data_IF_445194238247
#
_entry.id   IF_445194238247
#
_cell.length_a   1.000
_cell.length_b   1.000
_cell.length_c   1.000
_cell.angle_alpha   90.00
_cell.angle_beta   90.00
_cell.angle_gamma   90.00
#
_symmetry.space_group_name_H-M   'P 1'
#
loop_
_entity.id
_entity.type
_entity.pdbx_description
1 polymer ?
#
# COMPACT_ATOMS: atom_id res chain seq x y z
N UNK A 1 -22.15 -16.39 3.18
CA UNK A 1 -23.06 -15.00 3.25
C UNK A 1 -21.37 -13.87 3.95
N UNK A 2 -20.97 -14.11 4.82
CA UNK A 2 -19.91 -13.22 5.71
C UNK A 2 -18.82 -12.87 4.69
N UNK A 3 -17.93 -13.96 3.70
CA UNK A 3 -17.37 -13.68 3.10
C UNK A 3 -17.76 -13.01 2.05
N UNK A 4 -18.80 -12.54 1.12
CA UNK A 4 -19.87 -11.75 0.19
C UNK A 4 -18.99 -9.91 0.58
N UNK A 5 -19.72 -10.37 2.46
CA UNK A 5 -20.63 -8.73 2.86
C UNK A 5 -18.34 -8.03 3.32
N UNK A 6 -18.12 -8.90 3.94
CA UNK A 6 -16.76 -8.02 3.94
C UNK A 6 -15.51 -7.64 3.19
N UNK A 7 -15.76 -7.59 1.98
CA UNK A 7 -14.76 -6.63 1.22
C UNK A 7 -15.99 -5.39 1.11
N UNK A 8 -17.14 -5.15 0.76
CA UNK A 8 -17.89 -4.25 0.96
C UNK A 8 -17.78 -3.39 2.05
N UNK A 9 -17.70 -4.03 3.43
CA UNK A 9 -17.88 -2.94 4.79
C UNK A 9 -16.37 -2.34 4.36
N UNK A 10 -14.97 -3.33 3.79
CA UNK A 10 -14.41 -3.17 3.84
C UNK A 10 -13.72 -1.67 2.98
N UNK A 11 -14.28 -1.44 1.96
CA UNK A 11 -14.26 -0.57 0.65
C UNK A 11 -14.88 0.56 1.82
N UNK A 12 -16.70 0.68 2.20
CA UNK A 12 -16.84 1.70 2.90
C UNK A 12 -16.24 2.39 3.77
N UNK A 13 -15.71 1.74 5.02
CA UNK A 13 -14.88 2.05 5.43
C UNK A 13 -13.56 2.99 5.69
N UNK A 14 -12.93 2.39 4.01
CA UNK A 14 -11.47 2.91 3.45
C UNK A 14 -12.46 4.22 2.98
N UNK A 15 -13.25 4.04 2.55
CA UNK A 15 -13.79 5.47 1.67
C UNK A 15 -14.02 6.72 2.18
N UNK A 16 -14.84 6.33 4.09
CA UNK A 16 -14.82 6.68 5.16
C UNK A 16 -13.40 7.42 5.33
N UNK A 17 -12.52 6.49 5.42
CA UNK A 17 -11.37 7.19 6.17
C UNK A 17 -10.63 8.26 5.15
N UNK A 18 -10.85 7.61 3.53
CA UNK A 18 -10.04 8.84 2.67
C UNK A 18 -11.08 10.30 2.83
N UNK A 19 -12.13 9.83 2.56
CA UNK A 19 -13.10 11.02 2.58
C UNK A 19 -12.99 12.17 3.69
N UNK A 20 -12.89 11.53 4.92
CA UNK A 20 -12.62 12.33 6.14
C UNK A 20 -11.43 13.43 5.98
N UNK A 21 -10.14 12.59 6.01
CA UNK A 21 -8.96 13.42 5.50
C UNK A 21 -8.80 14.39 4.22
N UNK A 22 -9.53 13.75 2.95
CA UNK A 22 -9.77 14.86 2.24
C UNK A 22 -10.68 15.92 2.50
N UNK A 23 -11.66 16.02 3.05
CA UNK A 23 -12.45 17.15 3.27
C UNK A 23 -12.00 17.71 4.37
N UNK A 24 -11.53 17.29 6.08
CA UNK A 24 -11.18 18.07 6.43
C UNK A 24 -9.38 18.47 6.48
N UNK A 25 -8.91 18.38 5.35
CA UNK A 25 -7.24 18.82 6.08
C UNK A 25 -6.85 18.65 4.58
N UNK A 26 -7.47 18.47 3.41
CA UNK A 26 -6.53 18.39 1.87
C UNK A 26 -7.18 20.05 1.45
N UNK A 27 -8.68 19.42 1.27
CA UNK A 27 -9.43 20.99 0.79
C UNK A 27 -9.24 22.65 1.28
N UNK A 28 -9.75 22.08 2.36
CA UNK A 28 -9.16 23.77 3.41
C UNK A 28 -8.08 24.54 3.47
N UNK A 29 -7.09 23.35 2.69
CA UNK A 29 -5.87 24.22 2.70
C UNK A 29 -4.94 24.47 1.72
N UNK A 30 -6.30 23.89 0.28
CA UNK A 30 -5.89 24.16 -0.56
C UNK A 30 -4.82 23.24 -1.56
N UNK A 31 -4.45 22.21 -1.28
CA UNK A 31 -3.52 20.85 -1.19
C UNK A 31 -4.28 20.16 -2.41
N UNK A 32 -3.19 20.34 -3.84
CA UNK A 32 -3.23 19.73 -4.69
C UNK A 32 -4.22 18.38 -4.56
N UNK A 33 -4.57 17.44 -4.92
CA UNK A 33 -5.27 16.09 -5.45
C UNK A 33 -4.06 15.89 -7.00
N UNK A 34 -3.39 14.98 -6.63
CA UNK A 34 -3.06 14.67 -7.93
C UNK A 34 -3.97 13.29 -8.88
N UNK A 35 -3.83 12.70 -9.97
CA UNK A 35 -4.77 12.00 -10.66
C UNK A 35 -5.56 12.84 -11.34
N UNK A 36 -6.74 12.29 -11.89
CA UNK A 36 -7.48 12.56 -12.93
C UNK A 36 -7.88 13.74 -12.68
N UNK A 37 -8.18 14.43 -10.86
CA UNK A 37 -8.93 15.46 -10.32
C UNK A 37 -7.64 16.57 -11.03
N UNK A 38 -6.21 16.52 -11.02
CA UNK A 38 -5.30 17.08 -11.32
C UNK A 38 -5.26 17.47 -12.57
N UNK A 39 -5.90 16.68 -13.77
CA UNK A 39 -6.24 16.53 -14.94
C UNK A 39 -7.27 17.17 -15.28
N UNK A 40 -8.20 17.40 -14.66
CA UNK A 40 -9.55 18.55 -14.81
C UNK A 40 -9.44 19.34 -14.56
N UNK A 41 -8.52 20.11 -13.18
CA UNK A 41 -8.20 21.46 -13.21
C UNK A 41 -7.43 21.97 -13.82
N UNK A 42 -6.36 21.51 -14.37
CA UNK A 42 -5.93 21.95 -15.95
C UNK A 42 -6.54 22.11 -16.77
N UNK A 43 -7.50 21.82 -17.21
CA UNK A 43 -8.30 21.48 -18.62
C UNK A 43 -9.20 22.75 -17.74
N UNK A 44 -10.14 22.48 -16.56
CA UNK A 44 -10.84 24.21 -16.52
C UNK A 44 -10.04 24.90 -16.68
N UNK A 45 -8.77 25.36 -16.09
CA UNK A 45 -8.12 26.37 -16.44
C UNK A 45 -8.02 27.08 -17.63
N UNK A 46 -7.04 25.76 -18.52
CA UNK A 46 -6.80 26.42 -19.99
C UNK A 46 -8.34 26.25 -20.91
N UNK A 47 -8.96 25.25 -20.85
CA UNK A 47 -10.10 25.45 -21.81
C UNK A 47 -11.32 25.43 -21.26
N UNK A 48 -11.58 26.11 -20.01
CA UNK A 48 -12.92 26.57 -19.02
C UNK A 48 -13.99 25.47 -18.89
N UNK A 49 -13.33 24.06 -19.36
CA UNK A 49 -14.18 23.01 -19.27
C UNK A 49 -14.59 22.61 -17.98
N UNK A 50 -16.31 22.59 -17.61
CA UNK A 50 -16.64 22.00 -16.18
C UNK A 50 -15.87 20.90 -15.75
N UNK A 51 -15.71 21.14 -14.66
CA UNK A 51 -14.51 20.04 -14.08
C UNK A 51 -15.86 18.25 -13.70
N UNK A 52 -16.90 18.41 -12.98
CA UNK A 52 -17.56 17.07 -13.41
C UNK A 52 -17.51 16.79 -14.77
N UNK A 53 -17.99 17.56 -16.05
CA UNK A 53 -17.78 16.62 -17.38
C UNK A 53 -16.46 16.43 -17.65
N UNK A 54 -15.26 16.95 -17.04
CA UNK A 54 -14.26 16.62 -17.49
C UNK A 54 -13.74 15.07 -17.04
N UNK A 55 -14.36 14.93 -15.12
CA UNK A 55 -14.06 13.93 -14.88
C UNK A 55 -14.68 12.91 -14.92
N UNK A 56 -16.38 12.77 -15.92
CA UNK A 56 -17.35 11.96 -16.13
C UNK A 56 -16.57 11.16 -17.28
N UNK A 57 -15.72 12.69 -18.63
CA UNK A 57 -15.00 12.26 -19.75
C UNK A 57 -13.95 11.23 -19.60
N UNK A 58 -13.27 11.56 -18.66
CA UNK A 58 -12.25 10.70 -17.84
C UNK A 58 -11.72 8.83 -17.30
N UNK A 59 -13.05 9.23 -16.83
CA UNK A 59 -13.47 7.99 -16.09
C UNK A 59 -14.40 6.87 -16.86
N UNK A 60 -15.46 7.32 -17.82
CA UNK A 60 -15.79 6.33 -18.52
C UNK A 60 -14.83 5.43 -19.29
N UNK A 61 -14.21 6.15 -20.02
CA UNK A 61 -12.68 4.82 -20.70
C UNK A 61 -12.35 4.12 -19.50
N UNK A 62 -12.04 4.83 -18.88
CA UNK A 62 -11.32 3.80 -17.43
C UNK A 62 -11.69 2.32 -16.98
N UNK A 63 -13.48 2.96 -16.95
CA UNK A 63 -14.08 2.05 -16.79
C UNK A 63 -14.62 0.75 -17.32
N UNK A 64 -14.68 1.30 -18.66
CA UNK A 64 -14.67 0.28 -19.71
C UNK A 64 -13.16 -0.81 -19.97
N UNK A 65 -11.79 0.38 -19.81
CA UNK A 65 -10.94 -0.25 -19.24
C UNK A 65 -10.74 -1.38 -18.13
N UNK A 66 -11.13 -0.83 -17.26
CA UNK A 66 -11.08 -1.73 -16.14
C UNK A 66 -12.03 -3.09 -15.88
N UNK A 67 -12.80 -2.84 -16.46
CA UNK A 67 -13.65 -4.31 -17.11
C UNK A 67 -13.31 -4.97 -18.09
N UNK A 68 -12.73 -4.52 -19.37
CA UNK A 68 -12.14 -5.65 -20.07
C UNK A 68 -11.47 -6.23 -19.54
N UNK A 69 -9.99 -5.62 -18.77
CA UNK A 69 -8.75 -6.05 -18.08
C UNK A 69 -9.37 -6.88 -16.82
N UNK A 70 -10.00 -6.46 -16.09
CA UNK A 70 -9.97 -7.58 -14.51
C UNK A 70 -11.64 -8.04 -14.62
N UNK A 71 -12.35 -7.98 -15.50
CA UNK A 71 -13.91 -7.94 -15.80
C UNK A 71 -14.76 -7.90 -14.37
N UNK A 72 -16.05 -8.29 -14.38
CA UNK A 72 -17.46 -7.64 -13.88
C UNK A 72 -17.42 -7.10 -12.89
N UNK A 73 -16.52 -8.34 -11.34
CA UNK A 73 -16.70 -8.30 -10.58
C UNK A 73 -15.53 -6.94 -10.29
N UNK A 74 -14.56 -6.79 -10.49
CA UNK A 74 -13.28 -5.59 -10.34
C UNK A 74 -14.24 -4.10 -10.60
N UNK A 75 -15.01 -4.35 -11.92
CA UNK A 75 -15.75 -3.10 -12.32
C UNK A 75 -16.74 -2.83 -10.90
N UNK A 76 -17.35 -3.57 -10.25
CA UNK A 76 -18.71 -3.55 -9.44
C UNK A 76 -17.78 -3.18 -7.88
N UNK A 77 -16.75 -3.62 -7.57
CA UNK A 77 -16.06 -2.97 -6.66
C UNK A 77 -15.33 -1.53 -6.79
N UNK A 78 -14.97 -1.24 -7.63
CA UNK A 78 -14.60 -0.24 -8.09
C UNK A 78 -15.68 1.20 -8.30
N UNK A 79 -17.09 0.49 -8.72
CA UNK A 79 -18.13 1.72 -9.03
C UNK A 79 -18.77 1.71 -7.37
N UNK A 80 -18.37 0.61 -6.39
CA UNK A 80 -19.01 0.75 -5.06
C UNK A 80 -18.04 1.89 -4.80
N UNK A 81 -16.52 1.55 -4.71
CA UNK A 81 -15.34 2.87 -4.31
C UNK A 81 -16.00 4.28 -4.72
N UNK A 82 -15.92 4.19 -5.76
CA UNK A 82 -16.34 5.43 -6.08
C UNK A 82 -17.56 6.18 -5.30
N UNK A 83 -18.21 5.54 -5.36
CA UNK A 83 -20.03 5.90 -4.92
C UNK A 83 -19.45 5.99 -3.43
N UNK A 84 -19.11 5.05 -2.72
CA UNK A 84 -19.39 5.23 -1.12
C UNK A 84 -18.18 6.78 -0.80
N UNK A 85 -16.97 6.78 -1.94
CA UNK A 85 -16.56 8.22 -1.44
C UNK A 85 -17.51 9.38 -1.78
N UNK A 86 -17.97 9.17 -2.73
CA UNK A 86 -18.83 10.53 -3.21
C UNK A 86 -19.88 10.34 -2.28
N UNK A 87 -20.38 9.28 -1.64
CA UNK A 87 -21.35 9.41 -0.56
C UNK A 87 -20.71 10.04 0.87
N UNK A 88 -19.61 9.52 1.30
CA UNK A 88 -18.81 9.67 2.84
C UNK A 88 -18.90 11.51 2.32
N UNK A 89 -17.89 11.84 1.21
CA UNK A 89 -18.09 13.65 1.52
C UNK A 89 -19.21 13.97 1.55
N UNK A 90 -20.29 13.31 0.52
CA UNK A 90 -21.36 14.82 1.21
C UNK A 90 -21.98 14.62 2.14
N UNK A 91 -21.44 13.51 3.06
CA UNK A 91 -21.77 13.46 4.31
C UNK A 91 -20.97 14.43 5.32
N UNK A 92 -19.80 14.18 5.05
CA UNK A 92 -18.80 15.13 5.85
C UNK A 92 -18.66 16.77 5.34
N UNK A 93 -19.11 16.95 4.28
CA UNK A 93 -19.38 18.12 3.61
C UNK A 93 -20.68 18.95 4.29
N UNK A 94 -21.30 18.33 5.08
CA UNK A 94 -22.32 18.77 5.85
C UNK A 94 -21.85 18.84 7.61
N UNK A 95 -20.80 18.81 7.77
CA UNK A 95 -20.72 18.65 9.12
C UNK A 95 -19.39 19.36 9.34
N UNK A 96 -19.58 20.62 10.10
CA UNK A 96 -18.91 21.56 10.23
C UNK A 96 -17.74 21.40 10.67
N UNK A 97 -16.86 20.30 11.07
CA UNK A 97 -15.79 20.40 11.55
C UNK A 97 -14.32 21.50 10.99
N UNK A 98 -14.11 22.16 12.15
CA UNK A 98 -12.89 23.25 11.40
C UNK A 98 -11.87 22.34 12.40
N UNK A 99 -10.79 22.07 12.47
CA UNK A 99 -9.33 21.50 12.79
C UNK A 99 -8.32 22.70 12.79
N UNK A 100 -7.86 23.21 13.04
CA UNK A 100 -6.98 24.63 13.08
C UNK A 100 -5.90 23.65 12.89
N UNK A 101 -4.76 24.01 12.44
CA UNK A 101 -3.73 23.37 12.35
C UNK A 101 -2.33 24.85 11.94
N UNK A 102 -3.43 25.72 12.55
CA UNK A 102 -2.81 27.54 12.24
C UNK A 102 -1.97 27.72 11.18
N UNK A 103 -2.77 26.62 9.88
CA UNK A 103 -1.54 27.37 8.66
C UNK A 103 -0.54 26.15 8.48
N UNK A 104 -0.20 25.53 9.44
CA UNK A 104 0.85 24.44 9.19
C UNK A 104 0.79 23.55 7.56
N UNK A 105 1.45 23.78 7.04
CA UNK A 105 1.06 22.89 5.84
C UNK A 105 1.95 21.88 6.14
N UNK A 106 3.04 21.02 6.54
CA UNK A 106 3.66 20.39 7.14
C UNK A 106 3.09 19.27 7.81
N UNK A 107 2.21 20.00 8.55
CA UNK A 107 1.30 18.82 9.45
C UNK A 107 0.28 18.59 8.89
N UNK A 108 -0.52 19.26 8.48
CA UNK A 108 -1.87 19.47 7.53
C UNK A 108 -1.13 17.83 6.04
N UNK A 109 0.33 18.13 6.01
CA UNK A 109 0.28 16.69 4.40
C UNK A 109 0.87 15.69 4.88
N UNK A 110 1.10 16.08 6.20
CA UNK A 110 1.66 14.40 7.24
C UNK A 110 0.49 13.85 7.31
N UNK A 111 -0.88 14.49 7.80
CA UNK A 111 -2.29 14.08 8.74
C UNK A 111 -3.16 13.69 7.65
N UNK A 112 -2.94 14.52 6.45
CA UNK A 112 -3.81 14.00 5.07
C UNK A 112 -3.24 12.75 4.04
N UNK A 113 -1.93 12.37 4.14
CA UNK A 113 -1.38 11.38 3.71
C UNK A 113 -1.45 10.25 4.34
N UNK A 114 -1.20 9.98 5.62
CA UNK A 114 -1.72 9.10 6.37
C UNK A 114 -3.14 8.61 6.28
N UNK A 115 -4.14 9.48 6.38
CA UNK A 115 -5.27 9.27 6.42
C UNK A 115 -6.17 9.04 5.05
N UNK A 116 -5.41 9.45 3.97
CA UNK A 116 -5.63 9.38 2.57
C UNK A 116 -5.33 7.61 2.21
N UNK A 117 -4.01 7.23 2.95
CA UNK A 117 -3.21 6.38 2.32
C UNK A 117 -4.09 4.96 2.92
N UNK A 118 -4.49 5.17 4.01
CA UNK A 118 -4.40 4.10 5.14
C UNK A 118 -6.39 4.12 3.93
N UNK A 119 -7.01 4.87 3.53
CA UNK A 119 -8.16 4.98 3.40
C UNK A 119 -8.15 4.36 2.16
N UNK A 120 -6.98 4.52 1.15
CA UNK A 120 -6.80 3.84 -0.46
C UNK A 120 -6.19 2.40 -0.23
N UNK A 121 -5.14 2.45 0.91
CA UNK A 121 -4.71 0.75 1.07
C UNK A 121 -5.94 -0.30 1.38
N UNK A 122 -6.75 -0.06 2.06
CA UNK A 122 -7.94 -0.40 2.67
C UNK A 122 -8.67 -0.77 1.53
N UNK A 123 -8.85 0.08 0.69
CA UNK A 123 -9.91 -0.18 -0.70
C UNK A 123 -9.43 -0.93 -1.63
N UNK A 124 -7.90 -0.31 -1.81
CA UNK A 124 -7.42 -1.32 -2.82
C UNK A 124 -7.42 -2.68 -2.43
N UNK A 125 -6.50 -3.17 -1.54
CA UNK A 125 -6.80 -4.33 -0.69
C UNK A 125 -8.64 -5.41 -0.97
N UNK A 126 -9.31 -4.85 -0.50
CA UNK A 126 -10.59 -5.05 -1.42
C UNK A 126 -11.02 -5.46 -2.38
N UNK A 127 -10.06 -5.24 -3.25
CA UNK A 127 -10.10 -5.21 -4.70
C UNK A 127 -10.73 -3.83 -5.36
N UNK A 128 -10.84 -3.13 -4.68
CA UNK A 128 -11.89 -1.57 -5.43
C UNK A 128 -10.60 -0.58 -5.96
N UNK A 129 -11.48 0.10 -6.35
CA UNK A 129 -10.51 1.86 -6.66
C UNK A 129 -11.51 2.75 -6.53
N UNK A 130 -10.95 4.75 -6.53
CA UNK A 130 -11.56 5.10 -5.96
C UNK A 130 -11.95 5.90 -7.60
N UNK A 131 -11.61 5.02 -8.78
CA UNK A 131 -11.34 5.77 -9.80
C UNK A 131 -10.48 6.73 -10.36
N UNK A 132 -10.37 7.19 -11.81
CA UNK A 132 -9.08 7.77 -11.70
C UNK A 132 -8.18 7.43 -12.03
N UNK A 133 -6.74 7.62 -12.07
CA UNK A 133 -5.66 7.26 -12.21
C UNK A 133 -5.13 5.99 -11.58
N UNK A 134 -6.18 5.26 -10.28
CA UNK A 134 -6.01 4.62 -9.49
C UNK A 134 -6.35 3.14 -10.34
N UNK A 135 -7.10 3.47 -11.54
CA UNK A 135 -7.81 2.24 -12.33
C UNK A 135 -6.40 2.24 -13.29
N UNK A 136 -6.01 3.03 -13.91
CA UNK A 136 -4.60 3.34 -14.54
C UNK A 136 -3.09 3.15 -13.58
N UNK A 137 -2.82 3.02 -12.68
CA UNK A 137 -2.26 2.48 -11.72
C UNK A 137 -2.79 0.99 -11.29
N UNK A 138 -3.52 0.60 -11.35
CA UNK A 138 -3.49 -1.11 -10.95
C UNK A 138 -3.77 -1.67 -12.38
N UNK A 139 -4.35 -1.16 -13.73
CA UNK A 139 -3.89 -1.87 -15.04
C UNK A 139 -2.17 -2.02 -14.75
N UNK A 140 -1.27 -0.90 -14.65
CA UNK A 140 -0.16 -0.62 -15.28
C UNK A 140 0.64 -2.05 -13.93
N UNK A 141 0.23 -2.02 -12.45
CA UNK A 141 0.71 -3.21 -11.34
C UNK A 141 0.54 -4.18 -12.14
N UNK A 142 -0.77 -4.49 -12.63
CA UNK A 142 -1.24 -6.23 -13.41
C UNK A 142 0.22 -6.68 -14.51
N UNK A 143 0.51 -6.01 -15.24
CA UNK A 143 1.45 -5.99 -15.53
C UNK A 143 3.02 -5.96 -15.71
N UNK A 144 3.15 -4.93 -14.45
CA UNK A 144 4.40 -4.66 -14.45
C UNK A 144 5.23 -5.20 -12.59
N UNK A 145 4.01 -5.32 -12.14
CA UNK A 145 4.28 -5.29 -10.66
C UNK A 145 4.86 -5.03 -9.91
N UNK A 146 4.41 -3.30 -10.09
CA UNK A 146 5.54 -1.93 -9.61
C UNK A 146 4.09 -1.76 -8.21
N UNK A 147 4.26 -1.84 -7.11
CA UNK A 147 3.38 -1.26 -6.17
C UNK A 147 2.75 -0.61 -6.73
N UNK A 148 1.61 -0.69 -6.13
CA UNK A 148 0.38 0.67 -6.44
C UNK A 148 0.60 1.84 -5.89
N UNK A 149 0.95 1.57 -4.82
CA UNK A 149 1.86 3.05 -4.18
C UNK A 149 2.86 4.41 -5.05
N UNK A 150 3.22 3.12 -5.04
CA UNK A 150 4.74 3.77 -6.44
C UNK A 150 4.21 4.25 -7.77
N UNK A 151 2.78 3.72 -8.35
CA UNK A 151 3.02 3.91 -9.33
C UNK A 151 2.01 4.63 -9.18
N UNK A 152 0.90 5.27 -8.65
CA UNK A 152 0.35 6.44 -7.83
C UNK A 152 1.37 7.86 -8.05
N UNK A 153 2.39 7.41 -7.01
CA UNK A 153 3.22 8.53 -6.97
C UNK A 153 3.58 9.46 -8.33
N UNK A 154 4.40 8.01 -8.97
CA UNK A 154 4.79 8.11 -10.60
C UNK A 154 3.65 8.96 -11.24
N UNK A 155 2.54 8.61 -11.50
CA UNK A 155 1.50 9.25 -12.15
C UNK A 155 1.29 10.66 -11.92
N UNK A 156 1.35 11.24 -10.21
CA UNK A 156 0.71 12.25 -9.55
C UNK A 156 1.64 12.79 -9.76
N UNK A 157 3.22 12.61 -9.68
CA UNK A 157 4.42 13.25 -9.55
C UNK A 157 4.34 13.79 -11.37
N UNK A 158 3.74 13.21 -12.39
CA UNK A 158 4.42 13.77 -13.67
C UNK A 158 3.29 15.02 -13.99
N UNK A 159 1.58 14.51 -13.16
CA UNK A 159 0.58 15.39 -13.50
C UNK A 159 1.11 17.08 -12.31
N UNK A 160 1.62 17.14 -11.35
CA UNK A 160 2.06 17.82 -10.97
C UNK A 160 2.90 18.62 -10.91
N UNK A 161 4.00 17.94 -12.04
CA UNK A 161 5.19 18.69 -13.14
C UNK A 161 4.02 19.90 -14.29
N UNK A 162 3.49 19.15 -14.50
CA UNK A 162 2.23 19.94 -15.58
C UNK A 162 1.49 21.03 -14.64
N UNK A 163 0.97 20.86 -13.33
CA UNK A 163 0.43 21.95 -12.73
C UNK A 163 1.90 23.08 -12.49
N UNK A 164 2.97 22.83 -12.02
CA UNK A 164 4.02 23.79 -11.75
C UNK A 164 4.29 24.35 -12.84
N UNK A 165 4.32 24.04 -13.68
CA UNK A 165 4.49 25.15 -15.10
C UNK A 165 3.29 25.80 -15.64
N UNK A 166 2.21 25.66 -15.00
CA UNK A 166 0.78 26.18 -15.56
C UNK A 166 1.01 27.22 -14.60
N UNK A 167 1.02 26.82 -12.87
CA UNK A 167 0.35 27.82 -11.81
C UNK A 167 1.73 28.50 -11.19
N UNK A 168 2.92 27.62 -11.25
CA UNK A 168 3.95 28.05 -11.13
C UNK A 168 4.07 28.34 -9.25
N UNK A 169 3.58 28.03 -9.12
CA UNK A 169 3.31 27.62 -6.98
C UNK A 169 4.24 26.46 -6.63
N UNK A 170 5.55 26.29 -6.41
CA UNK A 170 6.40 25.67 -6.27
C UNK A 170 6.18 25.04 -4.58
N UNK A 171 5.95 26.15 -3.52
CA UNK A 171 4.98 25.85 -2.95
C UNK A 171 4.17 24.95 -2.37
N UNK A 172 3.44 24.95 -3.30
CA UNK A 172 2.33 24.48 -2.90
C UNK A 172 2.19 23.11 -3.74
N UNK A 173 3.13 23.15 -4.69
CA UNK A 173 3.58 21.54 -5.35
C UNK A 173 4.23 20.78 -4.43
N UNK A 174 4.95 21.52 -3.75
CA UNK A 174 5.94 20.72 -2.95
C UNK A 174 5.48 20.24 -1.54
N UNK A 175 4.48 20.44 -1.31
CA UNK A 175 3.73 19.97 0.04
C UNK A 175 2.47 19.35 -0.23
N UNK A 176 2.35 19.30 -1.53
CA UNK A 176 1.56 18.19 -2.46
C UNK A 176 2.52 17.13 -2.94
N UNK A 177 3.59 17.02 -2.99
CA UNK A 177 4.82 16.35 -3.70
C UNK A 177 4.92 14.96 -2.49
N UNK A 178 4.87 15.87 -1.20
CA UNK A 178 5.63 15.74 0.12
C UNK A 178 4.02 14.69 0.84
N UNK A 179 2.58 15.16 0.67
CA UNK A 179 1.55 14.45 0.80
C UNK A 179 1.27 13.28 0.15
N UNK A 180 1.72 13.39 -1.42
CA UNK A 180 1.32 12.32 -2.55
C UNK A 180 2.85 10.89 -2.08
N UNK A 181 3.67 11.27 -1.63
CA UNK A 181 4.65 10.80 -1.24
C UNK A 181 4.12 9.93 0.21
N UNK A 182 3.42 10.58 1.39
CA UNK A 182 3.32 9.42 2.42
C UNK A 182 1.82 8.76 2.05
N UNK A 183 1.16 9.19 1.09
CA UNK A 183 -0.24 8.33 0.61
C UNK A 183 0.27 6.70 0.23
N UNK A 184 1.41 7.37 -0.91
CA UNK A 184 2.36 6.07 -1.43
C UNK A 184 2.48 5.16 -0.49
N UNK A 185 3.49 5.77 0.44
CA UNK A 185 4.42 4.68 0.99
C UNK A 185 2.69 3.95 2.10
N UNK A 186 2.25 4.64 2.43
CA UNK A 186 0.78 3.80 3.54
C UNK A 186 -0.04 3.35 3.00
N UNK A 187 -0.10 3.32 1.45
CA UNK A 187 -0.85 2.42 0.65
C UNK A 187 0.52 1.08 0.21
N UNK A 188 1.25 1.24 0.33
CA UNK A 188 2.57 0.34 -0.01
C UNK A 188 2.29 -0.62 1.49
N UNK A 189 2.63 0.10 2.35
CA UNK A 189 2.41 -0.72 3.92
C UNK A 189 1.56 -1.58 4.30
N UNK A 190 0.30 -0.99 3.86
CA UNK A 190 -0.99 -1.67 3.67
C UNK A 190 -1.24 -2.69 2.80
N UNK A 191 -0.62 -2.08 1.59
CA UNK A 191 -1.08 -3.33 0.76
C UNK A 191 0.41 -4.60 0.44
N UNK A 192 1.39 -4.44 1.40
CA UNK A 192 2.21 -5.70 1.55
C UNK A 192 1.50 -6.52 2.68
N UNK A 193 0.52 -5.67 3.03
CA UNK A 193 -0.02 -7.03 4.46
C UNK A 193 0.78 -7.69 4.80
N UNK A 194 0.33 -8.09 6.57
CA UNK A 194 0.77 -9.29 7.61
C UNK A 194 1.70 -10.37 6.76
N UNK A 195 1.80 -10.72 5.87
CA UNK A 195 1.96 -11.47 4.49
C UNK A 195 3.58 -11.75 4.61
N UNK A 196 4.10 -10.23 4.22
CA UNK A 196 5.83 -10.21 4.66
C UNK A 196 6.69 -10.67 5.86
N UNK A 197 7.92 -11.19 5.05
CA UNK A 197 8.17 -12.22 6.36
C UNK A 197 9.58 -11.75 5.91
N UNK A 198 10.67 -12.73 6.53
CA UNK A 198 12.23 -12.73 6.15
C UNK A 198 12.27 -13.96 6.33
N UNK A 199 13.25 -14.46 5.38
CA UNK A 199 14.07 -15.52 4.76
C UNK A 199 15.26 -15.81 5.68
N UNK A 200 15.77 -17.09 6.73
CA UNK A 200 16.77 -17.05 7.59
C UNK A 200 17.32 -18.01 6.91
N UNK A 201 18.59 -17.30 6.40
CA UNK A 201 19.82 -18.51 5.89
C UNK A 201 20.96 -18.79 7.12
N UNK A 202 20.90 -20.15 7.72
CA UNK A 202 21.63 -19.97 8.74
C UNK A 202 22.98 -21.47 9.05
N UNK A 203 24.00 -20.83 9.19
CA UNK A 203 24.91 -21.67 9.13
C UNK A 203 25.61 -21.95 10.53
N UNK A 204 25.36 -22.98 11.09
CA UNK A 204 25.20 -23.40 12.83
C UNK A 204 26.26 -24.09 12.33
N UNK A 205 27.24 -24.39 13.65
CA UNK A 205 27.81 -25.91 14.29
C UNK A 205 26.67 -26.66 15.13
N UNK A 206 25.36 -26.18 15.56
CA UNK A 206 24.42 -26.87 16.51
C UNK A 206 23.25 -26.95 15.29
N UNK A 207 23.20 -27.53 13.86
CA UNK A 207 21.41 -27.46 13.59
C UNK A 207 21.10 -27.95 13.52
N UNK A 208 21.02 -29.04 14.44
CA UNK A 208 19.76 -30.04 14.96
C UNK A 208 18.96 -29.20 16.52
N UNK A 209 19.81 -28.63 17.13
CA UNK A 209 19.45 -28.12 18.29
C UNK A 209 18.45 -26.33 17.72
N UNK A 210 19.16 -25.81 16.96
CA UNK A 210 18.78 -24.58 16.54
C UNK A 210 16.95 -25.11 16.17
N UNK A 211 17.02 -26.16 15.05
CA UNK A 211 15.91 -26.39 14.05
C UNK A 211 14.95 -26.44 15.13
N UNK A 212 15.33 -27.75 16.32
CA UNK A 212 14.25 -27.52 17.47
C UNK A 212 13.63 -26.80 18.22
N UNK A 213 14.41 -26.17 18.44
CA UNK A 213 14.43 -24.46 18.94
C UNK A 213 13.63 -23.59 18.18
N UNK A 214 13.18 -23.40 17.12
CA UNK A 214 13.10 -23.10 16.42
C UNK A 214 11.45 -23.21 15.66
N UNK A 215 11.38 -24.63 15.68
CA UNK A 215 10.15 -25.60 15.86
C UNK A 215 9.20 -25.01 17.18
N UNK A 216 9.75 -25.54 18.62
CA UNK A 216 8.90 -25.68 19.38
C UNK A 216 9.02 -24.30 19.66
N UNK A 217 9.69 -23.43 19.64
CA UNK A 217 9.61 -21.69 20.35
C UNK A 217 8.84 -20.84 19.60
N UNK A 218 9.00 -21.39 18.22
CA UNK A 218 8.30 -20.06 17.32
C UNK A 218 7.25 -20.46 16.08
N UNK A 219 7.22 -22.04 16.27
CA UNK A 219 5.98 -23.02 15.63
C UNK A 219 6.09 -22.95 14.04
N UNK A 220 7.47 -22.40 13.56
CA UNK A 220 8.04 -22.38 12.55
C UNK A 220 8.82 -23.90 12.11
N UNK A 221 8.06 -23.92 10.31
CA UNK A 221 8.92 -24.69 9.43
C UNK A 221 10.18 -24.40 9.63
N UNK A 222 11.26 -25.68 9.43
CA UNK A 222 12.55 -25.32 9.45
C UNK A 222 12.92 -26.19 7.84
N UNK A 223 13.42 -25.89 7.05
CA UNK A 223 14.40 -26.44 6.03
C UNK A 223 16.14 -27.10 6.22
N UNK A 224 16.32 -27.81 6.02
CA UNK A 224 17.78 -28.58 5.58
C UNK A 224 18.07 -28.27 4.39
N UNK A 225 19.11 -27.37 4.23
CA UNK A 225 19.83 -27.32 2.98
C UNK A 225 21.37 -28.30 3.03
N UNK A 226 22.14 -29.49 2.64
CA UNK A 226 23.16 -29.29 2.74
C UNK A 226 23.82 -28.92 1.52
N UNK A 227 24.72 -28.65 2.34
CA UNK A 227 26.10 -27.76 1.39
C UNK A 227 27.39 -27.97 1.94
N UNK A 228 29.01 -28.01 1.22
CA UNK A 228 29.98 -28.18 1.74
C UNK A 228 30.84 -26.62 1.87
N UNK A 229 31.79 -26.68 2.83
CA UNK A 229 32.75 -25.28 2.98
C UNK A 229 33.26 -25.38 1.74
N UNK A 230 33.68 -24.58 1.12
CA UNK A 230 34.67 -24.81 0.09
C UNK A 230 35.90 -24.57 0.88
N UNK A 231 36.30 -24.01 1.56
CA UNK A 231 37.81 -24.14 2.45
C UNK A 231 38.15 -25.33 3.53
N UNK A 232 36.97 -25.11 4.24
CA UNK A 232 37.23 -26.08 5.15
C UNK A 232 36.65 -27.51 4.75
N UNK A 233 36.22 -27.95 3.80
CA UNK A 233 35.49 -28.86 3.09
C UNK A 233 34.58 -29.98 3.55
N UNK A 234 34.33 -29.74 4.87
CA UNK A 234 32.94 -29.90 6.01
C UNK A 234 32.01 -30.13 5.17
N UNK A 235 30.91 -31.08 5.36
CA UNK A 235 29.93 -30.69 5.33
C UNK A 235 28.86 -30.36 6.08
N UNK A 236 28.26 -29.29 5.46
CA UNK A 236 27.50 -28.48 6.11
C UNK A 236 25.45 -28.32 6.25
N UNK A 237 25.04 -28.18 7.04
CA UNK A 237 23.65 -28.57 7.42
C UNK A 237 23.28 -27.08 7.40
N UNK A 238 22.48 -26.21 6.54
CA UNK A 238 22.02 -24.82 6.41
C UNK A 238 20.60 -24.88 7.03
N UNK A 239 20.41 -24.43 7.68
CA UNK A 239 18.90 -24.09 8.11
C UNK A 239 18.31 -22.79 7.37
N UNK A 240 17.19 -22.79 6.75
CA UNK A 240 16.43 -22.26 5.86
C UNK A 240 15.04 -22.04 6.73
N UNK A 241 14.58 -21.20 7.36
CA UNK A 241 13.79 -20.64 8.00
C UNK A 241 12.69 -19.39 7.39
N UNK A 242 11.55 -19.08 7.40
CA UNK A 242 11.05 -17.90 7.21
C UNK A 242 10.07 -17.99 8.45
N UNK A 243 10.66 -16.57 8.76
CA UNK A 243 9.61 -15.77 10.63
C UNK A 243 9.09 -14.99 9.50
N UNK A 244 8.20 -14.45 10.27
CA UNK A 244 7.05 -13.23 10.14
C UNK A 244 8.07 -11.78 10.77
N UNK A 245 7.43 -10.65 10.48
CA UNK A 245 8.00 -9.36 10.77
C UNK A 245 8.21 -9.23 12.72
N UNK A 246 7.49 -9.78 13.43
CA UNK A 246 7.32 -10.17 15.00
C UNK A 246 8.02 -11.03 15.41
N UNK A 247 8.63 -12.05 14.54
CA UNK A 247 9.14 -12.76 15.12
C UNK A 247 11.14 -12.99 14.78
N UNK A 248 11.44 -11.58 14.19
CA UNK A 248 12.63 -11.50 13.84
C UNK A 248 13.77 -11.19 15.20
N UNK A 249 13.14 -10.99 16.43
CA UNK A 249 13.92 -10.12 17.13
C UNK A 249 13.89 -11.41 18.13
N UNK A 250 13.10 -12.09 18.34
CA UNK A 250 12.92 -13.65 18.94
C UNK A 250 14.23 -14.69 18.34
N UNK A 251 13.68 -14.62 16.80
CA UNK A 251 15.00 -15.47 16.09
C UNK A 251 16.56 -14.99 16.12
N UNK A 252 16.59 -13.80 16.24
CA UNK A 252 18.08 -13.26 16.41
C UNK A 252 18.31 -13.54 17.71
N UNK A 253 17.59 -13.56 18.74
CA UNK A 253 17.94 -13.56 20.25
C UNK A 253 18.07 -15.44 20.45
N UNK A 254 17.47 -15.56 19.93
CA UNK A 254 17.63 -17.40 19.41
C UNK A 254 18.88 -18.19 19.10
N UNK A 255 19.06 -17.67 17.77
CA UNK A 255 20.41 -17.96 17.19
C UNK A 255 21.54 -17.85 18.28
N UNK A 256 21.29 -16.17 18.54
CA UNK A 256 22.57 -15.71 19.33
C UNK A 256 22.91 -16.85 20.93
N UNK A 257 21.91 -17.01 21.85
CA UNK A 257 21.82 -17.86 22.56
C UNK A 257 22.68 -19.28 22.43
N UNK A 258 22.11 -19.98 21.18
CA UNK A 258 22.33 -21.12 21.29
C UNK A 258 23.72 -21.32 20.72
N UNK A 259 23.86 -20.82 19.50
CA UNK A 259 25.18 -20.58 18.86
C UNK A 259 25.61 -19.14 18.42
N UNK A 260 26.66 -18.01 19.28
CA UNK A 260 27.21 -17.11 19.02
C UNK A 260 28.08 -16.73 17.89
N UNK A 261 28.50 -18.05 17.51
CA UNK A 261 29.21 -17.88 16.47
C UNK A 261 28.47 -18.05 14.96
N UNK A 262 27.31 -18.35 14.59
CA UNK A 262 26.28 -18.36 13.79
C UNK A 262 26.32 -17.50 12.61
N UNK A 263 26.73 -17.84 11.41
CA UNK A 263 26.76 -16.86 10.56
C UNK A 263 25.21 -17.02 10.17
N UNK A 264 24.59 -15.75 9.91
CA UNK A 264 23.50 -15.65 9.23
C UNK A 264 23.20 -14.41 8.28
N UNK A 265 22.23 -15.03 7.29
CA UNK A 265 21.49 -14.25 6.28
C UNK A 265 20.30 -13.99 6.49
N UNK A 266 19.78 -12.52 6.23
CA UNK A 266 18.54 -12.37 6.35
C UNK A 266 17.71 -11.64 5.17
N UNK A 267 16.96 -12.33 4.42
CA UNK A 267 16.47 -11.82 2.76
C UNK A 267 15.42 -11.25 3.11
N UNK A 268 14.56 -10.47 2.42
CA UNK A 268 13.23 -9.67 2.21
C UNK A 268 12.04 -11.16 1.48
N UNK A 269 10.97 -11.44 2.06
CA UNK A 269 10.35 -12.15 1.58
C UNK A 269 9.47 -11.27 1.20
N UNK A 270 8.80 -10.56 -0.03
CA UNK A 270 7.91 -9.70 0.15
C UNK A 270 6.72 -10.32 0.10
N UNK A 271 6.23 -11.93 -0.54
CA UNK A 271 5.26 -12.65 -0.77
C UNK A 271 5.37 -13.99 -0.68
N UNK A 272 4.57 -14.68 0.91
CA UNK A 272 4.95 -16.00 1.59
C UNK A 272 3.58 -16.95 0.85
N UNK A 273 3.76 -17.65 0.47
CA UNK A 273 2.15 -18.42 0.11
C UNK A 273 2.52 -20.08 0.37
N UNK A 274 1.46 -20.22 1.91
CA UNK A 274 1.38 -21.87 2.34
C UNK A 274 0.83 -21.75 3.82
N UNK A 275 1.68 -22.51 4.15
CA UNK A 275 0.78 -23.44 5.44
C UNK A 275 1.95 -22.24 6.74
N UNK A 276 0.81 -22.18 7.49
CA UNK A 276 1.72 -21.18 8.54
C UNK A 276 1.94 -19.93 8.43
N UNK A 277 1.09 -19.03 6.86
CA UNK A 277 1.34 -17.78 6.85
C UNK A 277 0.19 -17.08 6.05
N UNK A 278 -0.60 -17.60 4.84
CA UNK A 278 -1.44 -17.46 4.43
C UNK A 278 -2.98 -19.18 4.22
N UNK A 279 -2.67 -19.63 5.35
CA UNK A 279 -3.72 -21.09 5.23
C UNK A 279 -3.56 -21.21 7.07
N UNK A 280 -4.52 -20.61 7.58
CA UNK A 280 -4.83 -21.49 8.97
C UNK A 280 -4.45 -22.58 9.25
N UNK A 281 -3.38 -22.80 10.25
CA UNK A 281 -3.57 -24.21 11.01
C UNK A 281 -5.22 -24.37 11.00
N UNK A 282 -5.18 -25.87 10.50
CA UNK A 282 -6.57 -27.15 10.55
C UNK A 282 -6.43 -27.61 11.86
#
# INVERSE_FOLDING_TARGET
>A
MIKKIYPILTILLGAAIYAFGLTYFVVPHHLFEGGATGITLITFYLFKIPVSLMNLLINIPLFILAWKIFGAKSLYSSLLGTLALSAWLAFFERIPLHIDLQGDLLITALIAGILLGIGLGIIFNAGGTTGGTDIVARIINKYTHISMGKLLFILDFCILMLILLIFKDLRLVTYTLLFDFIVSRVIDLIGEGGYAGKGFMIITKRPDQLAKAINDDLGRGVTFISGQGYYSREDLKIIYCIVGRNEIVKMKEMIHRIDPQAFITITEAHEILGEGFTFEKE
#
